data_IF_660752922487
#
_entry.id   IF_660752922487
#
_cell.length_a   1.000
_cell.length_b   1.000
_cell.length_c   1.000
_cell.angle_alpha   90.00
_cell.angle_beta   90.00
_cell.angle_gamma   90.00
#
_symmetry.space_group_name_H-M   'P 1'
#
loop_
_entity.id
_entity.type
_entity.pdbx_description
1 polymer ?
#
# COMPACT_ATOMS: atom_id res chain seq x y z
N UNK A 1 -2.50 5.09 -12.77
CA UNK A 1 -0.43 5.10 -12.57
C UNK A 1 -0.39 5.82 -14.20
N UNK A 2 -0.65 4.95 -15.39
CA UNK A 2 -0.07 5.07 -16.94
C UNK A 2 -0.73 6.34 -17.10
N UNK A 3 -1.63 7.09 -16.29
CA UNK A 3 -2.33 8.94 -16.70
C UNK A 3 -1.45 9.65 -16.15
N UNK A 4 -0.57 9.31 -15.01
CA UNK A 4 0.28 10.09 -14.29
C UNK A 4 1.53 9.99 -15.14
N UNK A 5 1.79 9.16 -15.51
CA UNK A 5 3.41 8.71 -15.76
C UNK A 5 3.43 8.34 -17.49
N UNK A 6 4.78 8.78 -18.24
CA UNK A 6 5.00 7.97 -19.19
C UNK A 6 6.23 7.36 -18.80
N UNK A 7 5.70 5.94 -19.05
CA UNK A 7 6.74 4.90 -18.81
C UNK A 7 6.07 3.62 -19.15
N UNK A 8 6.98 2.40 -18.73
CA UNK A 8 7.11 1.12 -19.21
C UNK A 8 6.24 0.45 -17.79
N UNK A 9 5.32 -0.40 -18.11
CA UNK A 9 4.35 -1.20 -16.77
C UNK A 9 5.24 -2.56 -16.71
N UNK A 10 5.93 -3.05 -15.89
CA UNK A 10 6.59 -4.50 -15.47
C UNK A 10 5.62 -5.27 -14.51
N UNK A 11 5.44 -6.67 -14.78
CA UNK A 11 5.36 -7.36 -13.80
C UNK A 11 5.63 -8.68 -14.10
N UNK A 12 6.46 -9.79 -13.24
CA UNK A 12 5.87 -11.10 -13.83
C UNK A 12 5.60 -11.50 -14.68
N UNK A 13 4.09 -11.36 -14.98
CA UNK A 13 3.74 -11.65 -16.56
C UNK A 13 3.81 -11.13 -17.59
N UNK A 14 4.59 -9.91 -17.08
CA UNK A 14 4.74 -8.93 -18.50
C UNK A 14 6.30 -9.09 -18.66
N UNK A 15 7.20 -10.09 -18.33
CA UNK A 15 8.63 -10.37 -18.97
C UNK A 15 9.49 -9.34 -17.47
N UNK A 16 9.01 -9.11 -16.80
CA UNK A 16 10.32 -8.69 -15.34
C UNK A 16 10.25 -9.47 -14.36
N UNK A 17 10.63 -10.69 -13.81
CA UNK A 17 10.70 -11.06 -12.47
C UNK A 17 11.99 -10.55 -11.76
N UNK A 18 11.77 -10.07 -10.83
CA UNK A 18 12.47 -9.36 -9.66
C UNK A 18 13.37 -9.93 -9.25
N UNK A 19 13.32 -11.38 -9.09
CA UNK A 19 14.40 -12.44 -8.44
C UNK A 19 15.43 -12.82 -9.72
N UNK A 20 15.09 -12.52 -10.69
CA UNK A 20 16.33 -12.51 -12.30
C UNK A 20 16.80 -11.01 -11.98
N UNK A 21 18.34 -11.17 -11.84
CA UNK A 21 19.03 -10.39 -12.01
C UNK A 21 19.51 -9.66 -13.63
N UNK A 22 19.03 -10.72 -14.55
CA UNK A 22 18.76 -9.83 -16.08
C UNK A 22 18.04 -8.89 -16.63
N UNK A 23 16.39 -9.41 -15.71
CA UNK A 23 15.13 -8.41 -15.80
C UNK A 23 15.83 -7.49 -14.69
N UNK A 24 16.11 -7.43 -13.79
CA UNK A 24 16.41 -6.57 -12.91
C UNK A 24 17.47 -5.36 -13.48
N UNK A 25 18.42 -5.40 -13.92
CA UNK A 25 19.50 -4.81 -14.63
C UNK A 25 18.51 -3.29 -15.73
N UNK A 26 17.37 -4.73 -16.04
CA UNK A 26 16.23 -2.90 -17.18
C UNK A 26 16.55 -1.62 -16.63
N UNK A 27 15.80 -2.41 -14.67
CA UNK A 27 15.53 -0.42 -14.32
C UNK A 27 16.62 0.31 -14.41
N UNK A 28 18.27 0.15 -14.44
CA UNK A 28 19.01 1.33 -15.03
C UNK A 28 19.08 1.57 -16.18
N UNK A 29 17.78 1.41 -17.59
CA UNK A 29 17.14 2.17 -18.51
C UNK A 29 16.16 3.52 -17.52
N UNK A 30 15.80 3.37 -16.91
CA UNK A 30 15.00 4.49 -15.92
C UNK A 30 15.33 5.46 -15.36
N UNK A 31 14.84 6.94 -15.50
CA UNK A 31 15.16 7.51 -13.64
C UNK A 31 14.32 7.86 -12.90
N UNK A 32 13.27 7.25 -13.23
CA UNK A 32 12.24 6.40 -12.00
C UNK A 32 11.54 5.63 -12.13
N UNK A 33 11.87 4.55 -11.12
CA UNK A 33 11.23 3.17 -10.62
C UNK A 33 10.33 3.45 -9.29
N UNK A 34 9.19 2.89 -9.65
CA UNK A 34 8.02 2.92 -8.86
C UNK A 34 7.89 1.72 -8.45
N UNK A 35 8.46 0.86 -7.24
CA UNK A 35 8.55 -0.51 -7.11
C UNK A 35 7.25 -0.89 -6.23
N UNK A 36 6.05 -1.51 -6.79
CA UNK A 36 5.20 -2.42 -6.08
C UNK A 36 5.42 -3.68 -5.74
N UNK A 37 6.44 -4.05 -6.79
CA UNK A 37 6.14 -5.92 -6.82
C UNK A 37 6.40 -6.37 -5.60
N UNK A 38 5.61 -7.18 -5.01
CA UNK A 38 5.55 -8.16 -3.36
C UNK A 38 4.59 -9.10 -3.74
N UNK A 39 5.01 -9.94 -2.68
CA UNK A 39 4.56 -11.30 -2.23
C UNK A 39 3.49 -11.29 -1.40
N UNK A 40 1.93 -10.77 -1.11
CA UNK A 40 1.52 -10.19 -0.06
C UNK A 40 0.72 -11.36 0.79
N UNK A 41 1.43 -12.45 0.73
CA UNK A 41 0.45 -13.20 1.61
C UNK A 41 0.75 -13.16 3.30
N UNK A 42 -0.10 -13.17 3.71
CA UNK A 42 0.15 -13.44 5.78
C UNK A 42 0.44 -14.97 6.24
N UNK A 43 0.36 -16.16 5.32
CA UNK A 43 0.39 -17.06 5.57
C UNK A 43 1.49 -17.52 5.84
N UNK A 44 1.81 -18.32 7.17
CA UNK A 44 3.23 -18.78 7.97
C UNK A 44 3.78 -19.62 6.81
N UNK A 45 3.14 -20.12 5.99
CA UNK A 45 3.31 -21.27 4.39
C UNK A 45 4.39 -20.78 3.75
N UNK A 46 4.18 -19.54 3.24
CA UNK A 46 4.35 -18.35 2.01
C UNK A 46 5.42 -17.62 2.65
N UNK A 47 6.27 -17.78 3.96
CA UNK A 47 7.14 -16.86 4.67
C UNK A 47 8.25 -16.53 3.86
N UNK A 48 8.84 -17.56 3.30
CA UNK A 48 9.98 -17.94 2.69
C UNK A 48 9.88 -16.65 0.98
N UNK A 49 9.02 -17.21 0.36
CA UNK A 49 8.39 -16.26 -0.82
C UNK A 49 7.95 -14.95 -0.46
N UNK A 50 7.78 -14.53 0.37
CA UNK A 50 8.04 -12.92 1.08
C UNK A 50 9.14 -12.60 1.28
N UNK A 51 10.26 -13.10 2.38
CA UNK A 51 11.76 -13.28 2.00
C UNK A 51 12.37 -12.84 0.62
N UNK A 52 12.00 -13.67 -0.13
CA UNK A 52 13.30 -13.62 -1.01
C UNK A 52 12.01 -12.38 -2.40
N UNK A 53 10.79 -12.35 -2.39
CA UNK A 53 10.51 -11.51 -3.17
C UNK A 53 10.38 -10.06 -2.96
N UNK A 54 10.20 -10.07 -1.37
CA UNK A 54 10.10 -8.45 -1.29
C UNK A 54 11.75 -8.18 -0.36
N UNK A 55 12.31 -9.41 0.13
CA UNK A 55 13.37 -8.33 0.11
C UNK A 55 14.91 -8.93 -0.99
N UNK A 56 14.91 -9.67 -1.56
CA UNK A 56 16.04 -10.25 -2.57
C UNK A 56 15.39 -9.27 -3.65
N UNK A 57 14.28 -9.55 -4.19
CA UNK A 57 13.74 -8.90 -5.32
C UNK A 57 14.31 -7.68 -5.54
N UNK A 58 13.95 -7.01 -4.25
CA UNK A 58 14.17 -5.25 -4.28
C UNK A 58 15.97 -5.33 -4.05
N UNK A 59 15.98 -6.13 -3.45
CA UNK A 59 17.84 -5.74 -3.23
C UNK A 59 18.38 -6.23 -5.09
N UNK A 60 17.62 -6.47 -6.08
CA UNK A 60 18.11 -7.01 -6.92
C UNK A 60 18.07 -5.78 -7.65
N UNK A 61 16.99 -4.92 -7.99
CA UNK A 61 16.62 -3.76 -8.41
C UNK A 61 17.73 -2.50 -7.72
N UNK A 62 17.68 -2.85 -6.50
CA UNK A 62 18.68 -1.25 -6.10
C UNK A 62 20.04 -1.25 -6.54
N UNK A 63 20.89 -2.51 -6.39
CA UNK A 63 21.80 -2.65 -7.32
C UNK A 63 22.29 -2.02 -8.65
N UNK A 64 21.13 -2.19 -9.36
CA UNK A 64 20.91 -1.63 -11.26
C UNK A 64 20.50 -0.27 -10.69
N UNK A 65 20.21 0.34 -10.23
CA UNK A 65 20.02 1.89 -9.89
C UNK A 65 20.99 2.58 -10.20
N UNK A 66 21.20 3.73 -10.90
CA UNK A 66 21.71 4.61 -11.09
C UNK A 66 22.37 5.76 -10.50
N UNK A 67 23.37 6.37 -10.79
CA UNK A 67 23.23 7.59 -9.31
C UNK A 67 21.97 8.55 -10.11
N UNK A 68 21.54 9.44 -9.14
CA UNK A 68 20.94 10.85 -9.70
C UNK A 68 19.09 9.82 -9.63
N UNK A 69 18.95 8.61 -10.19
CA UNK A 69 17.88 8.10 -10.14
C UNK A 69 17.16 8.09 -9.32
N UNK A 70 15.60 7.79 -9.49
CA UNK A 70 14.71 8.05 -8.31
C UNK A 70 13.77 6.59 -7.90
N UNK A 71 13.98 6.24 -6.78
CA UNK A 71 13.51 5.07 -6.12
C UNK A 71 12.27 5.04 -5.21
N UNK A 72 11.30 4.98 -5.96
CA UNK A 72 9.54 5.00 -4.95
C UNK A 72 9.32 3.42 -5.08
N UNK A 73 9.48 3.11 -3.10
CA UNK A 73 8.94 1.07 -2.37
C UNK A 73 7.98 1.62 -1.82
N UNK A 74 6.73 0.96 -2.27
CA UNK A 74 5.39 0.52 -1.88
C UNK A 74 6.14 -0.13 -0.55
N UNK A 75 5.71 0.32 0.81
CA UNK A 75 5.98 -0.81 2.50
C UNK A 75 4.67 -0.87 2.37
N UNK A 76 4.22 -0.92 3.70
CA UNK A 76 2.94 -1.35 4.47
C UNK A 76 2.89 -0.25 5.87
N UNK A 77 1.65 0.27 6.18
CA UNK A 77 1.71 0.76 7.61
C UNK A 77 1.66 -0.38 7.80
N UNK A 78 1.22 -1.78 7.78
CA UNK A 78 1.28 -2.84 9.07
C UNK A 78 2.93 -3.36 9.84
N UNK A 79 4.04 -2.25 8.95
CA UNK A 79 5.12 -2.44 9.76
C UNK A 79 4.50 -1.99 11.05
N UNK A 80 4.41 -1.32 11.65
CA UNK A 80 3.93 -0.79 12.68
C UNK A 80 3.38 -1.84 13.83
N UNK A 81 2.29 -2.98 13.17
CA UNK A 81 1.94 -4.39 14.36
C UNK A 81 1.18 -3.30 15.38
N UNK A 82 0.47 -4.02 16.36
CA UNK A 82 -0.20 -3.38 17.48
C UNK A 82 0.35 -1.80 17.93
N UNK A 83 1.62 -1.08 17.85
CA UNK A 83 2.06 -0.08 17.94
C UNK A 83 1.01 1.03 17.71
N UNK A 84 0.39 0.60 16.28
CA UNK A 84 -0.45 1.65 15.84
C UNK A 84 -1.48 2.21 16.69
N UNK A 85 -2.37 1.25 17.21
CA UNK A 85 -3.20 1.11 18.12
C UNK A 85 -3.27 2.37 19.52
N UNK A 86 -1.64 2.65 19.64
CA UNK A 86 -1.64 3.49 20.82
C UNK A 86 -2.09 5.09 20.07
N UNK A 87 -1.90 5.33 18.51
CA UNK A 87 -2.14 6.77 18.10
C UNK A 87 -3.86 7.04 17.78
N UNK A 88 -4.17 7.68 17.62
CA UNK A 88 -5.23 8.43 17.07
C UNK A 88 -4.86 8.75 15.24
N UNK A 89 -3.86 9.19 15.28
CA UNK A 89 -3.70 9.65 13.86
C UNK A 89 -2.06 8.49 14.01
N UNK A 90 -1.55 7.88 13.09
CA UNK A 90 -0.15 7.21 13.15
C UNK A 90 0.86 7.79 12.50
N UNK A 91 1.73 8.65 13.53
CA UNK A 91 3.15 9.14 12.91
C UNK A 91 3.76 8.46 12.22
N UNK A 92 4.95 8.61 11.54
CA UNK A 92 5.79 7.82 11.37
C UNK A 92 7.05 7.24 11.96
N UNK A 93 7.24 7.79 13.20
CA UNK A 93 7.82 7.36 14.26
C UNK A 93 7.34 6.52 15.20
N UNK A 94 6.18 6.10 15.42
CA UNK A 94 5.37 5.17 16.00
C UNK A 94 6.36 3.67 15.56
N UNK A 95 6.56 3.11 16.79
CA UNK A 95 7.32 1.94 17.13
C UNK A 95 7.34 0.80 15.95
N UNK A 96 8.47 0.60 15.09
CA UNK A 96 8.25 -0.81 14.32
C UNK A 96 8.52 -1.95 14.98
N UNK A 97 8.93 -2.12 16.76
CA UNK A 97 9.40 -3.08 17.39
C UNK A 97 8.14 -4.10 17.05
N UNK A 98 9.32 -5.72 17.22
CA UNK A 98 7.93 -6.75 16.46
C UNK A 98 6.68 -7.12 17.60
N UNK A 99 5.75 -6.85 17.06
CA UNK A 99 4.07 -7.12 17.89
C UNK A 99 3.21 -8.61 17.26
N UNK A 100 4.12 -9.40 16.88
CA UNK A 100 3.22 -10.70 15.61
C UNK A 100 3.16 -9.81 14.46
N UNK A 101 3.75 -9.21 13.88
CA UNK A 101 3.49 -8.72 12.74
C UNK A 101 4.07 -10.12 11.95
N UNK A 102 3.65 -10.69 10.90
CA UNK A 102 3.79 -11.61 9.89
C UNK A 102 5.06 -11.48 8.78
N UNK A 103 5.66 -12.67 8.10
CA UNK A 103 6.52 -12.55 6.94
C UNK A 103 6.40 -11.50 5.83
N UNK A 104 5.03 -10.80 5.96
CA UNK A 104 4.51 -10.06 4.90
C UNK A 104 5.21 -8.49 5.47
N UNK A 105 5.24 -7.97 6.53
CA UNK A 105 5.18 -6.99 7.12
C UNK A 105 6.77 -6.82 7.53
N UNK A 106 7.65 -7.75 7.87
CA UNK A 106 8.55 -8.06 8.26
C UNK A 106 9.31 -8.32 6.81
N UNK A 107 9.84 -8.53 5.88
CA UNK A 107 9.63 -8.65 4.71
C UNK A 107 9.83 -6.95 4.22
N UNK A 108 8.77 -6.30 3.97
CA UNK A 108 8.80 -4.95 3.52
C UNK A 108 9.41 -3.66 4.33
N UNK A 109 9.63 -4.01 6.01
CA UNK A 109 10.60 -3.56 7.08
C UNK A 109 11.98 -3.66 6.58
N UNK A 110 12.05 -4.80 6.79
CA UNK A 110 13.66 -4.84 6.26
C UNK A 110 14.25 -4.19 5.12
N UNK A 111 13.13 -4.62 3.65
CA UNK A 111 13.32 -3.98 2.42
C UNK A 111 13.32 -2.01 2.56
N UNK A 112 12.93 -1.78 3.40
CA UNK A 112 12.80 -0.16 4.11
C UNK A 112 14.24 0.09 4.10
N UNK A 113 15.08 -0.67 5.20
CA UNK A 113 16.15 -0.55 5.24
C UNK A 113 17.39 -0.41 4.27
N UNK A 114 17.39 -1.46 3.00
CA UNK A 114 17.54 -1.92 1.96
C UNK A 114 17.75 -0.95 1.09
N UNK A 115 16.33 -0.02 0.86
CA UNK A 115 16.27 0.96 0.00
C UNK A 115 17.42 2.51 1.01
N UNK A 116 16.72 2.60 2.02
CA UNK A 116 17.69 3.40 2.59
C UNK A 116 19.55 3.50 2.43
N UNK A 117 19.72 1.96 2.45
CA UNK A 117 21.16 1.93 2.38
C UNK A 117 21.74 2.19 1.23
N UNK A 118 21.35 1.51 0.11
CA UNK A 118 21.51 2.13 -0.80
C UNK A 118 21.18 3.02 -2.00
N UNK A 119 20.36 3.83 -1.49
CA UNK A 119 19.99 5.45 -1.95
C UNK A 119 21.41 6.25 -1.38
N UNK A 120 21.82 5.64 -0.48
CA UNK A 120 23.19 6.66 0.30
C UNK A 120 24.30 5.82 -0.51
N UNK A 121 24.56 4.60 -0.60
CA UNK A 121 25.99 3.84 -1.03
C UNK A 121 25.93 4.35 -2.69
N UNK A 122 24.89 4.08 -3.41
CA UNK A 122 25.40 4.74 -4.89
C UNK A 122 24.10 5.66 -5.36
N UNK A 123 24.35 7.02 -4.48
CA UNK A 123 23.69 8.41 -4.34
C UNK A 123 22.77 8.75 -5.68
N UNK A 124 21.64 7.80 -5.20
CA UNK A 124 19.93 8.07 -5.90
C UNK A 124 19.24 8.52 -5.00
N UNK A 125 17.86 9.27 -5.03
CA UNK A 125 16.62 9.87 -4.51
C UNK A 125 15.86 8.45 -4.05
N UNK A 126 15.33 8.49 -2.88
CA UNK A 126 14.46 7.39 -2.64
C UNK A 126 13.30 7.67 -1.43
N UNK A 127 12.01 7.29 -1.23
CA UNK A 127 11.14 7.63 -1.16
C UNK A 127 10.49 6.38 -0.49
N UNK A 128 10.26 5.77 0.18
CA UNK A 128 9.01 4.94 1.19
C UNK A 128 7.98 5.31 1.17
N UNK A 129 7.14 4.78 0.82
CA UNK A 129 5.48 5.31 1.17
C UNK A 129 4.96 3.38 2.23
N UNK A 130 5.04 3.82 3.57
CA UNK A 130 4.04 2.77 4.20
C UNK A 130 2.65 3.51 4.20
N UNK A 131 2.24 2.39 3.41
CA UNK A 131 0.98 2.54 2.57
C UNK A 131 -0.30 1.97 3.81
N UNK A 132 -1.72 2.22 3.63
CA UNK A 132 -2.68 2.23 4.34
C UNK A 132 -3.48 1.69 2.87
N UNK A 133 -4.97 1.38 3.49
CA UNK A 133 -5.43 0.64 2.21
C UNK A 133 -5.52 1.61 0.93
N UNK A 134 -5.25 0.93 -0.27
CA UNK A 134 -5.10 1.64 -1.51
C UNK A 134 -6.08 0.86 -2.02
N UNK A 135 -7.23 1.47 -3.09
CA UNK A 135 -8.07 0.91 -3.64
C UNK A 135 -8.10 1.54 -5.17
N UNK A 136 -8.40 0.58 -6.37
CA UNK A 136 -8.68 0.71 -6.95
C UNK A 136 -9.85 0.61 -8.38
N UNK A 137 -10.54 0.54 -9.35
CA UNK A 137 -11.17 -0.22 -10.00
C UNK A 137 -10.27 -2.00 -10.37
N UNK A 138 -11.51 -2.50 -9.74
CA UNK A 138 -11.11 -4.04 -10.55
C UNK A 138 -10.35 -3.97 -11.67
N UNK A 139 -9.24 -4.78 -11.79
CA UNK A 139 -8.59 -5.33 -13.42
C UNK A 139 -8.36 -7.37 -13.61
N UNK A 140 -9.04 -7.01 -14.74
CA UNK A 140 -8.98 -9.19 -14.84
C UNK A 140 -7.87 -9.44 -14.34
N UNK A 141 -7.91 -10.38 -13.42
CA UNK A 141 -6.62 -10.99 -13.28
C UNK A 141 -5.71 -10.61 -11.96
N UNK A 142 -6.40 -9.81 -11.22
CA UNK A 142 -5.47 -9.06 -10.33
C UNK A 142 -5.90 -9.64 -9.10
N UNK A 143 -5.82 -9.75 -8.13
CA UNK A 143 -6.22 -10.26 -6.55
C UNK A 143 -7.19 -8.60 -6.30
N UNK A 144 -8.19 -8.58 -5.65
CA UNK A 144 -8.68 -7.03 -5.34
C UNK A 144 -8.54 -7.17 -3.65
N UNK A 145 -8.14 -5.90 -3.45
CA UNK A 145 -8.15 -5.47 -1.75
C UNK A 145 -9.91 -5.47 -1.59
N UNK A 146 -9.55 -5.58 0.05
CA UNK A 146 -10.96 -5.55 0.63
C UNK A 146 -11.81 -4.47 0.63
N UNK A 147 -11.46 -3.28 -0.29
CA UNK A 147 -12.45 -1.81 -0.38
C UNK A 147 -13.36 -2.50 -2.09
N UNK A 148 -12.43 -3.03 -2.68
CA UNK A 148 -13.44 -3.84 -4.17
C UNK A 148 -13.99 -5.15 -3.77
N UNK A 149 -13.44 -5.61 -2.99
CA UNK A 149 -13.89 -7.04 -2.67
C UNK A 149 -15.27 -6.84 -2.59
N UNK A 150 -15.74 -6.05 -1.20
CA UNK A 150 -16.73 -5.45 -0.91
C UNK A 150 -18.15 -4.58 -1.84
N UNK A 151 -17.29 -3.80 -2.92
CA UNK A 151 -17.88 -3.44 -3.73
C UNK A 151 -18.52 -4.47 -4.66
N UNK A 152 -17.46 -5.79 -4.78
CA UNK A 152 -18.05 -6.91 -5.61
C UNK A 152 -19.22 -7.72 -5.30
N UNK A 153 -18.94 -7.77 -3.43
CA UNK A 153 -19.92 -8.85 -3.03
C UNK A 153 -21.05 -7.86 -2.57
N UNK A 154 -21.60 -6.85 -2.68
CA UNK A 154 -23.01 -5.69 -2.60
C UNK A 154 -23.29 -5.93 -3.61
N UNK A 155 -22.83 -5.86 -5.16
CA UNK A 155 -23.03 -5.84 -6.49
C UNK A 155 -23.67 -7.00 -6.84
N UNK A 156 -22.92 -8.38 -6.41
CA UNK A 156 -23.36 -9.51 -6.61
C UNK A 156 -24.05 -10.61 -5.65
N UNK A 157 -24.20 -9.41 -4.41
CA UNK A 157 -24.90 -10.42 -3.45
C UNK A 157 -24.51 -11.81 -2.49
N UNK A 158 -23.11 -11.66 -2.73
CA UNK A 158 -22.03 -12.27 -1.64
C UNK A 158 -21.97 -12.58 -0.44
N UNK A 159 -21.77 -13.38 0.59
CA UNK A 159 -21.80 -12.71 1.68
C UNK A 159 -20.56 -12.59 1.86
N UNK A 160 -20.77 -11.40 2.95
CA UNK A 160 -19.29 -10.75 3.23
C UNK A 160 -19.09 -10.86 4.81
N UNK A 161 -17.55 -11.51 5.14
CA UNK A 161 -17.64 -11.35 6.75
C UNK A 161 -16.97 -10.77 7.20
N UNK A 162 -17.40 -10.31 8.43
CA UNK A 162 -16.99 -8.93 9.32
C UNK A 162 -15.62 -9.18 10.41
N UNK A 163 -14.50 -8.99 10.25
CA UNK A 163 -14.27 -9.08 12.10
C UNK A 163 -14.84 -8.09 12.72
N UNK A 164 -15.04 -8.38 13.78
CA UNK A 164 -15.21 -8.33 15.28
C UNK A 164 -16.81 -7.10 14.42
N UNK A 165 -17.82 -7.49 13.99
CA UNK A 165 -18.75 -6.69 13.54
C UNK A 165 -18.59 -5.51 12.51
N UNK A 166 -17.17 -5.77 11.93
CA UNK A 166 -16.61 -4.59 10.98
C UNK A 166 -16.24 -3.25 12.07
N UNK A 167 -15.98 -3.24 13.10
CA UNK A 167 -15.85 -1.80 13.82
C UNK A 167 -14.35 -1.62 13.70
N UNK A 168 -13.55 -2.39 13.02
CA UNK A 168 -11.81 -1.87 12.76
C UNK A 168 -11.91 -0.90 11.68
N UNK A 169 -11.43 0.24 12.16
CA UNK A 169 -11.27 1.63 11.31
C UNK A 169 -9.65 1.44 10.07
N UNK A 170 -10.42 1.85 8.98
CA UNK A 170 -9.01 2.01 8.14
C UNK A 170 -9.47 3.16 7.03
N UNK A 171 -8.46 4.80 7.30
CA UNK A 171 -7.97 5.50 5.89
C UNK A 171 -7.95 5.14 4.79
N UNK A 172 -9.03 4.93 3.52
CA UNK A 172 -8.55 4.28 2.28
C UNK A 172 -8.12 5.28 1.97
N UNK A 173 -7.22 4.82 0.50
CA UNK A 173 -6.77 5.99 -0.41
C UNK A 173 -6.80 5.45 -1.87
N UNK A 174 -7.53 6.41 -2.66
CA UNK A 174 -7.73 5.89 -3.83
C UNK A 174 -6.10 6.15 -4.63
N UNK A 175 -6.46 5.23 -5.93
CA UNK A 175 -4.93 4.77 -6.42
C UNK A 175 -4.42 6.10 -7.02
N UNK A 176 -5.21 7.01 -7.31
CA UNK A 176 -4.93 8.27 -8.20
C UNK A 176 -4.24 9.57 -6.90
N UNK A 177 -4.59 9.00 -5.78
CA UNK A 177 -3.93 10.31 -4.71
C UNK A 177 -2.47 9.57 -4.82
N UNK A 178 -2.34 7.97 -4.75
CA UNK A 178 -0.96 7.26 -4.54
C UNK A 178 -0.03 8.23 -5.76
N UNK A 179 -1.02 7.96 -6.93
CA UNK A 179 -0.19 8.30 -7.98
C UNK A 179 0.39 9.85 -8.02
N UNK A 180 -0.59 10.38 -7.30
CA UNK A 180 -0.22 12.21 -6.76
C UNK A 180 0.77 12.36 -6.03
N UNK A 181 0.99 11.44 -4.76
CA UNK A 181 2.26 11.59 -4.19
C UNK A 181 3.48 10.83 -4.69
N UNK A 182 3.28 10.05 -5.27
CA UNK A 182 4.65 9.82 -6.49
C UNK A 182 5.17 10.83 -7.00
N UNK A 183 3.85 11.24 -7.35
CA UNK A 183 4.73 12.67 -8.57
C UNK A 183 5.18 14.21 -7.44
N UNK A 184 4.32 14.13 -6.82
CA UNK A 184 5.01 15.21 -5.54
C UNK A 184 6.16 15.02 -5.29
N UNK A 185 6.41 13.91 -4.80
CA UNK A 185 7.80 12.96 -4.33
C UNK A 185 8.80 13.34 -5.45
N UNK A 186 8.59 12.84 -6.80
CA UNK A 186 9.43 13.10 -7.88
C UNK A 186 9.69 14.73 -8.04
N UNK A 187 8.87 15.21 -8.39
CA UNK A 187 9.02 16.47 -8.52
C UNK A 187 9.80 17.61 -7.59
N UNK A 188 9.72 17.43 -5.86
CA UNK A 188 10.13 17.85 -5.11
C UNK A 188 11.92 17.53 -5.12
N UNK A 189 12.73 18.50 -4.02
CA UNK A 189 13.96 18.45 -3.90
C UNK A 189 14.47 17.39 -2.82
N UNK A 190 13.48 16.88 -2.30
CA UNK A 190 13.94 15.49 -1.33
C UNK A 190 14.39 14.62 -1.80
N UNK A 191 15.64 14.18 -0.87
CA UNK A 191 16.45 13.25 -1.50
C UNK A 191 16.40 11.63 -0.69
N UNK A 192 15.81 12.01 0.46
CA UNK A 192 15.24 10.68 1.15
C UNK A 192 13.92 10.85 1.84
N UNK A 193 13.13 10.12 1.49
CA UNK A 193 11.61 10.48 1.92
C UNK A 193 10.93 9.21 2.78
N UNK A 194 10.56 8.92 4.07
CA UNK A 194 9.54 8.36 4.35
C UNK A 194 8.13 8.66 4.61
N UNK A 195 7.29 8.43 4.44
CA UNK A 195 6.12 8.89 4.76
C UNK A 195 4.82 7.73 5.25
N UNK A 196 4.43 7.77 6.07
CA UNK A 196 2.98 7.28 5.90
C UNK A 196 1.90 8.11 4.42
N UNK A 197 1.36 7.14 4.19
CA UNK A 197 0.32 7.28 2.95
C UNK A 197 -0.80 6.74 3.37
N UNK A 198 -2.00 7.15 3.54
CA UNK A 198 -3.24 6.88 3.46
C UNK A 198 -4.24 8.34 3.26
N UNK A 199 -5.61 7.52 3.66
CA UNK A 199 -6.36 8.56 3.18
C UNK A 199 -6.78 9.37 4.84
N UNK A 200 -6.04 9.40 5.58
CA UNK A 200 -6.10 9.99 6.56
C UNK A 200 -7.45 10.35 7.32
N UNK A 201 -7.93 11.20 8.49
CA UNK A 201 -8.49 11.19 9.01
C UNK A 201 -9.92 11.50 8.35
N UNK A 202 -9.77 12.25 7.48
CA UNK A 202 -11.08 12.24 6.29
C UNK A 202 -11.89 11.25 5.31
N UNK A 203 -10.81 10.69 5.50
CA UNK A 203 -10.86 8.94 4.64
C UNK A 203 -11.17 7.86 5.47
N UNK A 204 -11.18 7.95 6.64
CA UNK A 204 -11.46 6.87 7.43
C UNK A 204 -12.82 6.87 7.64
N UNK A 205 -13.01 5.30 7.66
CA UNK A 205 -13.58 4.49 8.19
C UNK A 205 -14.09 3.48 8.69
N UNK A 206 -15.42 3.25 9.59
CA UNK A 206 -15.12 1.52 9.97
C UNK A 206 -15.52 0.41 8.73
N UNK A 207 -14.83 -0.63 9.28
CA UNK A 207 -14.91 -1.77 7.48
C UNK A 207 -16.69 -2.07 7.50
N UNK A 208 -17.47 -1.56 8.49
CA UNK A 208 -19.11 -1.63 8.04
C UNK A 208 -19.61 -0.12 7.52
N UNK A 209 -19.05 0.82 8.18
CA UNK A 209 -19.44 2.08 7.40
C UNK A 209 -19.12 1.82 5.88
N UNK A 210 -17.99 1.46 5.27
CA UNK A 210 -17.49 1.26 3.96
C UNK A 210 -19.13 0.23 3.18
N UNK A 211 -19.16 -0.41 4.06
CA UNK A 211 -20.02 -1.62 3.04
C UNK A 211 -21.41 -0.79 2.92
N UNK A 212 -21.49 -0.16 4.40
CA UNK A 212 -23.27 1.04 4.27
C UNK A 212 -23.41 1.50 3.23
N UNK A 213 -21.99 2.19 3.29
CA UNK A 213 -21.49 3.66 2.03
C UNK A 213 -21.82 2.79 0.61
N UNK A 214 -21.49 1.37 -0.07
CA UNK A 214 -21.38 0.59 -0.91
C UNK A 214 -22.83 0.14 -1.32
N UNK A 215 -23.22 0.00 -0.14
CA UNK A 215 -24.65 -0.74 -0.10
C UNK A 215 -26.09 1.03 -0.60
N UNK A 216 -25.72 1.71 0.05
CA UNK A 216 -26.33 3.00 -0.54
C UNK A 216 -26.33 3.59 -1.64
N UNK A 217 -24.80 3.35 -2.07
CA UNK A 217 -24.62 3.89 -3.50
C UNK A 217 -24.64 3.04 -4.70
N UNK A 218 -25.11 1.44 -4.50
CA UNK A 218 -25.56 0.62 -5.37
C UNK A 218 -27.48 0.18 -5.37
N UNK A 219 -27.62 0.89 -4.05
CA UNK A 219 -29.28 0.91 -3.65
C UNK A 219 -29.77 -1.14 -3.52
N UNK A 220 -28.62 -1.79 -2.98
CA UNK A 220 -28.94 -2.82 -2.65
C UNK A 220 -28.21 -3.47 -1.07
N UNK A 221 -29.04 -4.40 -0.71
CA UNK A 221 -28.89 -4.39 0.83
C UNK A 221 -27.91 -5.50 0.76
N UNK A 222 -26.90 -5.61 1.26
CA UNK A 222 -25.19 -6.46 1.95
C UNK A 222 -25.83 -7.65 2.94
N UNK A 223 -25.35 -8.83 2.07
CA UNK A 223 -25.25 -9.99 2.69
C UNK A 223 -24.49 -10.40 4.00
N UNK A 224 -24.32 -9.91 5.41
CA UNK A 224 -23.33 -10.29 6.11
C UNK A 224 -23.95 -11.61 6.68
N UNK A 225 -22.49 -11.83 6.40
CA UNK A 225 -22.18 -13.24 6.90
C UNK A 225 -21.87 -13.18 8.63
N UNK A 226 -22.49 -13.87 9.45
CA UNK A 226 -22.09 -13.80 10.83
C UNK A 226 -21.93 -15.03 11.32
N UNK A 227 -21.85 -16.25 10.62
CA UNK A 227 -21.70 -17.77 11.22
C UNK A 227 -20.24 -18.08 11.82
N UNK A 228 -19.32 -17.25 11.19
CA UNK A 228 -17.89 -17.39 12.14
C UNK A 228 -17.33 -16.41 12.57
N UNK A 229 -17.00 -15.94 13.26
CA UNK A 229 -16.25 -15.23 13.35
C UNK A 229 -14.71 -14.89 13.03
N UNK A 230 -14.14 -13.83 12.86
CA UNK A 230 -13.14 -13.59 11.93
C UNK A 230 -12.00 -13.17 13.20
N UNK A 231 -10.54 -13.24 13.19
CA UNK A 231 -9.57 -12.56 13.88
C UNK A 231 -9.54 -10.91 13.73
N UNK A 232 -9.11 -10.53 15.03
CA UNK A 232 -8.96 -9.10 15.41
C UNK A 232 -8.08 -9.07 14.24
N UNK A 233 -7.94 -7.78 13.04
CA UNK A 233 -7.13 -7.31 12.32
C UNK A 233 -5.92 -7.00 13.44
N UNK A 234 -4.71 -6.54 12.76
CA UNK A 234 -3.36 -6.31 13.82
C UNK A 234 -2.61 -5.23 12.92
N UNK A 235 -2.46 -3.79 13.12
CA UNK A 235 -3.29 -2.96 13.87
C UNK A 235 -4.83 -2.83 14.06
N UNK A 236 -5.50 -2.92 15.04
CA UNK A 236 -7.29 -3.05 15.32
C UNK A 236 -7.83 -1.77 13.94
N UNK A 237 -7.36 -0.79 14.69
CA UNK A 237 -7.33 0.75 13.84
C UNK A 237 -6.40 1.28 13.45
N UNK A 238 -6.06 1.99 12.13
CA UNK A 238 -5.09 2.52 11.92
C UNK A 238 -6.15 3.95 10.89
N UNK A 239 -5.58 4.76 11.38
CA UNK A 239 -5.52 6.18 10.31
C UNK A 239 -3.84 7.24 9.91
N UNK A 240 -3.81 7.50 9.03
CA UNK A 240 -2.60 7.81 8.98
C UNK A 240 -2.56 8.90 9.16
N UNK A 241 -1.15 9.69 10.20
CA UNK A 241 -0.73 10.85 9.97
C UNK A 241 -0.22 11.47 8.83
N UNK A 242 -0.75 12.41 7.85
CA UNK A 242 -0.20 12.98 6.99
C UNK A 242 0.64 14.57 7.24
N UNK A 243 0.45 14.82 8.36
CA UNK A 243 1.60 16.11 8.55
C UNK A 243 2.41 16.16 8.49
N UNK A 244 3.58 15.00 8.14
CA UNK A 244 4.66 14.82 7.83
C UNK A 244 4.82 14.88 6.13
N UNK A 245 3.98 14.37 5.27
CA UNK A 245 3.69 14.41 3.58
C UNK A 245 3.30 15.69 3.55
N UNK A 246 2.62 16.61 4.15
CA UNK A 246 1.69 17.69 3.94
C UNK A 246 2.77 18.78 3.70
N UNK A 247 3.62 18.64 5.11
CA UNK A 247 5.18 19.67 5.29
C UNK A 247 5.95 19.70 4.31
N UNK A 248 6.43 18.51 3.64
CA UNK A 248 7.76 18.41 2.95
C UNK A 248 6.92 18.39 1.47
N UNK A 249 6.07 17.64 1.17
CA UNK A 249 5.79 17.52 -0.49
C UNK A 249 4.51 18.19 -0.68
N UNK A 250 3.87 19.12 -0.06
CA UNK A 250 2.29 19.72 0.16
C UNK A 250 1.32 19.16 -0.65
N UNK A 251 1.89 17.54 -0.26
CA UNK A 251 0.95 16.60 -0.61
C UNK A 251 -1.03 16.27 0.22
N UNK A 252 -1.55 16.37 -0.20
CA UNK A 252 -2.70 15.64 0.89
C UNK A 252 -3.65 14.50 -0.11
N UNK A 253 -4.49 13.89 0.59
CA UNK A 253 -5.47 13.00 -0.31
C UNK A 253 -6.82 14.25 -1.14
N UNK A 254 -6.84 14.18 -2.54
CA UNK A 254 -7.75 14.97 -3.25
C UNK A 254 -9.27 14.18 -3.14
N UNK A 255 -8.95 12.88 -3.27
CA UNK A 255 -10.58 12.04 -3.73
C UNK A 255 -11.31 11.80 -2.25
N UNK A 256 -12.50 12.13 -2.15
CA UNK A 256 -12.96 11.69 -0.99
C UNK A 256 -14.01 10.44 -1.10
N UNK A 257 -14.31 9.37 -0.17
CA UNK A 257 -15.05 8.54 0.06
C UNK A 257 -16.03 8.17 -1.23
N UNK A 258 -16.93 8.95 -1.05
CA UNK A 258 -18.03 8.97 -2.06
C UNK A 258 -17.93 8.82 -3.53
N UNK A 259 -16.96 9.76 -4.36
CA UNK A 259 -16.46 9.95 -4.72
C UNK A 259 -15.46 8.59 -5.73
N UNK A 260 -14.72 8.46 -4.64
CA UNK A 260 -14.03 6.84 -4.92
C UNK A 260 -14.49 5.88 -5.22
N UNK A 261 -14.96 5.69 -4.57
CA UNK A 261 -16.10 4.48 -4.35
C UNK A 261 -17.45 4.60 -5.70
N UNK A 262 -17.87 5.76 -5.68
CA UNK A 262 -18.57 5.95 -7.32
C UNK A 262 -17.57 5.33 -8.28
N UNK A 263 -16.24 5.39 -8.21
CA UNK A 263 -15.31 5.10 -9.50
C UNK A 263 -15.28 3.86 -9.58
N UNK A 264 -15.61 2.92 -8.78
CA UNK A 264 -15.47 1.64 -8.87
C UNK A 264 -16.86 0.68 -9.12
N UNK A 265 -17.89 1.60 -9.42
CA UNK A 265 -18.86 1.46 -9.80
C UNK A 265 -19.11 1.09 -11.25
#
# INVERSE_FOLDING_TARGET
MRRFFDGDDFSRRSQLDVLSAADAARVADYDVVIHLAAHLSKNPADAEDCFRTNVEGTVNLLREMRSHSIFIFASTKDVYGAHADDYAEVPEHCSTEYQNQSALEWSKFIAERHVEYYAIQRNFRSCIFRLSTVYARPSEGNENGFVTHYVESVKRSWPIRLPLEGTPVRDILHVDDFSRACRAFIDSSVTVGLYNLGGGRVNALSLREIIDKVAELIQCRPLIDESAPLPAPVPLNYISDLGHIRDELGWQPQIGIEEGLRSLL
#
